data_IF_896987131585
#
_entry.id   IF_896987131585
#
_cell.length_a   1.000
_cell.length_b   1.000
_cell.length_c   1.000
_cell.angle_alpha   90.00
_cell.angle_beta   90.00
_cell.angle_gamma   90.00
#
_symmetry.space_group_name_H-M   'P 1'
#
loop_
_entity.id
_entity.type
_entity.pdbx_description
1 polymer ?
#
# COMPACT_ATOMS: atom_id res chain seq x y z
N UNK A 1 -4.37 -5.35 37.53
CA UNK A 1 -4.89 -6.00 37.00
C UNK A 1 -5.48 -5.76 35.77
N UNK A 2 -4.60 -5.94 34.77
CA UNK A 2 -4.21 -5.12 33.30
C UNK A 2 -5.75 -5.63 32.77
N UNK A 3 -6.42 -4.59 32.45
CA UNK A 3 -7.20 -5.02 30.98
C UNK A 3 -6.51 -5.28 29.63
N UNK A 4 -6.87 -6.42 29.53
CA UNK A 4 -6.55 -6.75 28.01
C UNK A 4 -7.54 -6.21 27.07
N UNK A 5 -6.75 -5.39 25.97
CA UNK A 5 -7.59 -5.12 25.32
C UNK A 5 -7.68 -6.34 24.20
N UNK A 6 -9.06 -7.08 24.39
CA UNK A 6 -9.41 -7.50 22.98
C UNK A 6 -9.15 -6.60 21.49
N UNK A 7 -8.02 -7.51 20.73
CA UNK A 7 -7.59 -6.84 19.83
C UNK A 7 -8.56 -7.08 18.60
N UNK A 8 -10.07 -7.33 18.71
CA UNK A 8 -10.86 -7.46 17.85
C UNK A 8 -11.93 -6.51 17.64
N UNK A 9 -11.68 -5.63 16.67
CA UNK A 9 -12.44 -4.68 16.17
C UNK A 9 -12.84 -3.24 16.93
N UNK A 10 -11.91 -2.51 17.00
CA UNK A 10 -12.64 -1.02 17.53
C UNK A 10 -12.77 -0.15 16.03
N UNK A 11 -14.49 -0.03 15.34
CA UNK A 11 -14.28 0.80 14.28
C UNK A 11 -13.42 2.32 14.34
N UNK A 12 -13.21 2.69 15.59
CA UNK A 12 -12.82 3.93 15.48
C UNK A 12 -11.45 4.10 15.28
N UNK A 13 -10.84 3.50 14.79
CA UNK A 13 -9.51 3.08 14.40
C UNK A 13 -9.62 3.31 12.93
N UNK A 14 -9.69 4.64 12.19
CA UNK A 14 -9.54 4.79 10.59
C UNK A 14 -8.38 4.09 10.40
N UNK A 15 -8.44 3.07 9.67
CA UNK A 15 -7.50 2.12 9.39
C UNK A 15 -7.20 3.48 7.33
N UNK A 16 -6.36 4.33 7.98
CA UNK A 16 -5.78 5.09 6.79
C UNK A 16 -4.71 4.07 5.89
N UNK A 17 -5.19 3.75 4.67
CA UNK A 17 -4.69 3.50 3.98
C UNK A 17 -3.87 4.71 2.92
N UNK A 18 -2.77 4.77 2.82
CA UNK A 18 -2.12 5.74 2.26
C UNK A 18 -1.15 5.76 0.89
N UNK A 19 -1.50 5.91 -0.37
CA UNK A 19 -0.51 5.50 -1.89
C UNK A 19 -0.01 6.98 -2.11
N UNK A 20 1.40 7.29 -1.77
CA UNK A 20 2.21 7.66 -2.65
C UNK A 20 3.13 7.14 -3.63
N UNK A 21 3.13 8.46 -4.66
CA UNK A 21 4.26 8.35 -5.16
C UNK A 21 5.80 9.34 -4.85
N UNK A 22 6.22 8.69 -4.68
CA UNK A 22 7.98 9.65 -4.48
C UNK A 22 8.41 9.77 -5.83
N UNK A 23 8.65 9.04 -6.76
CA UNK A 23 9.20 9.55 -8.25
C UNK A 23 7.80 9.02 -8.70
N UNK A 24 8.24 8.89 -10.29
CA UNK A 24 7.41 8.16 -11.62
C UNK A 24 7.72 6.39 -11.61
N UNK A 25 8.49 6.11 -10.79
CA UNK A 25 9.62 4.82 -10.77
C UNK A 25 9.14 4.07 -9.32
N UNK A 26 8.68 4.95 -8.45
CA UNK A 26 8.46 4.63 -6.54
C UNK A 26 7.17 4.88 -6.18
N UNK A 27 6.19 3.82 -5.59
CA UNK A 27 5.48 3.36 -5.05
C UNK A 27 5.81 3.17 -3.99
N UNK A 28 4.63 4.31 -2.76
CA UNK A 28 4.74 3.82 -1.08
C UNK A 28 3.56 3.57 -0.53
N UNK A 29 2.92 2.31 -0.15
CA UNK A 29 1.85 1.99 0.45
C UNK A 29 2.31 2.11 1.99
N UNK A 30 1.25 3.22 2.81
CA UNK A 30 1.13 2.54 4.17
C UNK A 30 -0.37 2.13 4.58
N UNK A 31 0.43 0.97 4.94
CA UNK A 31 -1.11 0.04 5.54
C UNK A 31 -1.07 -0.73 6.74
N UNK A 32 -1.77 -0.26 7.74
CA UNK A 32 -1.55 -1.29 9.07
C UNK A 32 -1.53 -2.92 8.90
N UNK A 33 -2.58 -3.42 7.98
CA UNK A 33 -2.70 -4.58 7.45
C UNK A 33 -1.36 -5.13 7.05
N UNK A 34 -0.30 -4.35 6.31
CA UNK A 34 0.58 -5.06 5.62
C UNK A 34 0.81 -5.78 4.76
N UNK A 35 1.02 -7.14 4.72
CA UNK A 35 0.84 -8.32 3.03
C UNK A 35 -0.41 -8.69 3.54
N UNK A 36 -1.26 -8.38 4.51
CA UNK A 36 -1.95 -9.00 4.58
C UNK A 36 -3.59 -7.83 4.29
N UNK A 37 -2.90 -6.89 3.70
CA UNK A 37 -3.94 -5.37 3.19
C UNK A 37 -4.53 -5.38 1.87
N UNK A 38 -5.46 -5.56 1.33
CA UNK A 38 -5.97 -5.86 0.19
C UNK A 38 -5.26 -4.60 -0.86
N UNK A 39 -4.89 -3.31 -0.48
CA UNK A 39 -3.92 -2.25 -1.01
C UNK A 39 -2.81 -3.25 -2.01
N UNK A 40 -1.91 -3.69 -0.56
CA UNK A 40 -0.66 -4.53 -0.93
C UNK A 40 -0.72 -5.87 -1.66
N UNK A 41 -2.06 -7.02 -1.47
CA UNK A 41 -2.46 -7.85 -2.66
C UNK A 41 -2.42 -6.86 -4.07
N UNK A 42 -3.57 -6.53 -4.17
CA UNK A 42 -3.83 -5.77 -4.99
C UNK A 42 -2.63 -5.52 -6.06
N UNK A 43 -1.39 -4.60 -5.83
CA UNK A 43 -0.20 -3.55 -6.26
C UNK A 43 0.95 -5.17 -6.72
N UNK A 44 0.36 -5.91 -5.91
CA UNK A 44 1.62 -7.28 -5.98
C UNK A 44 1.11 -7.91 -7.12
N UNK A 45 -0.51 -8.36 -7.16
CA UNK A 45 -1.26 -8.48 -7.82
C UNK A 45 -0.56 -8.23 -9.66
N UNK A 46 -1.12 -6.83 -9.28
CA UNK A 46 -1.20 -6.30 -11.11
C UNK A 46 0.33 -5.81 -11.43
N UNK A 47 1.32 -5.26 -10.56
CA UNK A 47 2.76 -5.14 -11.34
C UNK A 47 3.90 -6.10 -10.90
N UNK A 48 3.34 -7.47 -9.95
CA UNK A 48 4.11 -8.46 -10.24
C UNK A 48 5.20 -8.49 -11.38
N UNK A 49 5.40 -8.50 -12.55
CA UNK A 49 5.92 -8.31 -13.28
C UNK A 49 6.90 -6.98 -13.53
N UNK A 50 6.49 -6.33 -13.31
CA UNK A 50 6.81 -4.67 -13.02
C UNK A 50 8.11 -4.18 -12.10
N UNK A 51 7.27 -4.74 -11.22
CA UNK A 51 8.10 -4.55 -9.41
C UNK A 51 9.59 -5.38 -9.90
N UNK A 52 10.66 -4.17 -9.45
CA UNK A 52 12.22 -4.79 -9.24
C UNK A 52 12.64 -4.79 -7.52
N UNK A 53 12.00 -3.75 -7.20
CA UNK A 53 12.48 -4.23 -5.88
C UNK A 53 11.43 -3.70 -4.88
N UNK A 54 11.63 -4.01 -3.29
CA UNK A 54 10.31 -4.08 -2.54
C UNK A 54 11.14 -3.99 -1.53
N UNK A 55 10.75 -2.63 -0.52
CA UNK A 55 11.38 -2.06 0.85
C UNK A 55 10.43 -2.12 1.91
N UNK A 56 10.77 -2.67 3.43
CA UNK A 56 9.64 -2.60 3.91
C UNK A 56 10.61 -1.86 5.33
N UNK A 57 9.33 -0.58 5.81
CA UNK A 57 9.90 0.32 6.91
C UNK A 57 8.73 0.47 8.02
N UNK A 58 8.81 -0.25 9.01
CA UNK A 58 7.37 -0.35 9.86
C UNK A 58 6.21 -0.65 9.19
N UNK A 59 4.83 0.24 8.99
CA UNK A 59 4.06 -0.17 8.32
C UNK A 59 4.03 0.45 6.74
N UNK A 60 5.16 1.14 6.21
CA UNK A 60 5.49 1.65 5.15
C UNK A 60 6.08 0.41 4.10
N UNK A 61 5.56 0.47 2.95
CA UNK A 61 5.93 -0.40 1.60
C UNK A 61 6.58 -0.07 0.49
N UNK A 62 7.90 0.19 0.11
CA UNK A 62 7.99 1.10 -0.69
C UNK A 62 8.25 -0.39 -2.40
N UNK A 63 7.15 0.10 -3.10
CA UNK A 63 7.69 -0.92 -4.36
C UNK A 63 8.21 0.29 -5.62
N UNK A 64 9.76 -0.40 -5.79
CA UNK A 64 10.02 0.26 -7.08
C UNK A 64 9.71 -0.57 -8.38
N UNK A 65 9.78 0.22 -9.32
CA UNK A 65 8.66 -0.21 -10.50
C UNK A 65 9.58 -0.31 -11.72
N UNK A 66 9.94 -1.39 -12.46
CA UNK A 66 10.26 -1.48 -13.83
C UNK A 66 9.99 -0.50 -14.51
N UNK A 67 10.19 0.74 -15.42
CA UNK A 67 9.92 1.45 -16.50
C UNK A 67 8.82 2.30 -16.47
N UNK A 68 8.59 4.00 -15.65
CA UNK A 68 7.96 4.66 -15.57
C UNK A 68 6.88 4.31 -15.40
N UNK A 69 5.86 3.69 -14.80
CA UNK A 69 4.69 3.15 -15.11
C UNK A 69 3.27 4.41 -14.50
N UNK A 70 4.01 5.13 -13.85
CA UNK A 70 2.75 6.37 -13.33
C UNK A 70 2.81 7.66 -14.31
N UNK A 71 3.74 7.63 -15.42
CA UNK A 71 3.08 8.72 -16.81
C UNK A 71 2.08 8.19 -17.10
N UNK A 72 1.83 7.49 -16.98
CA UNK A 72 0.69 6.48 -17.49
C UNK A 72 -1.12 6.23 -16.27
N UNK A 73 -0.40 5.88 -15.64
CA UNK A 73 -1.28 4.96 -14.34
C UNK A 73 -1.74 5.96 -13.40
N UNK A 74 -1.75 6.80 -13.26
CA UNK A 74 -2.03 7.44 -12.38
C UNK A 74 -3.78 8.24 -12.42
N UNK A 75 -4.05 8.45 -13.35
CA UNK A 75 -6.13 7.85 -13.47
C UNK A 75 -6.65 6.62 -13.17
N UNK A 76 -5.38 5.58 -13.24
CA UNK A 76 -6.34 4.23 -12.49
C UNK A 76 -6.37 4.30 -11.47
N UNK A 77 -5.44 4.38 -10.39
CA UNK A 77 -5.17 4.40 -9.12
C UNK A 77 -6.54 5.40 -8.57
N UNK A 78 -6.73 6.87 -8.96
CA UNK A 78 -8.06 7.97 -8.51
C UNK A 78 -9.29 7.35 -9.04
N UNK A 79 -9.31 6.63 -9.79
CA UNK A 79 -10.56 6.25 -10.14
C UNK A 79 -10.99 4.96 -9.41
N UNK A 80 -9.88 4.15 -8.83
CA UNK A 80 -10.69 3.41 -7.87
C UNK A 80 -11.34 3.34 -6.34
N UNK A 81 -10.16 4.74 -6.13
CA UNK A 81 -10.68 5.21 -4.76
C UNK A 81 -12.10 6.09 -4.12
N UNK A 82 -12.89 6.09 -5.39
CA UNK A 82 -14.02 6.99 -5.28
C UNK A 82 -15.24 6.20 -5.81
#
# INVERSE_FOLDING_TARGET
>A
MGAGYSDAGDPAVRRFICVTLESPDVLQLIDYENENGMAYKFIKKEWSTRIDRIVRRGIMWTFRLNGRPFVHLLAHICSLIY
#
